data_IF_957929226664
#
_entry.id   IF_957929226664
#
_cell.length_a   1.000
_cell.length_b   1.000
_cell.length_c   1.000
_cell.angle_alpha   90.00
_cell.angle_beta   90.00
_cell.angle_gamma   90.00
#
_symmetry.space_group_name_H-M   'P 1'
#
loop_
_entity.id
_entity.type
_entity.pdbx_description
1 polymer ?
#
# COMPACT_ATOMS: atom_id res chain seq x y z
N UNK A 1 26.82 35.75 46.23
CA UNK A 1 27.28 34.72 45.31
C UNK A 1 26.36 33.89 45.32
N UNK A 2 25.59 33.57 43.80
CA UNK A 2 24.67 32.62 43.57
C UNK A 2 24.90 31.83 42.17
N UNK A 3 25.45 31.29 42.21
CA UNK A 3 25.52 30.07 41.20
C UNK A 3 24.41 29.11 41.03
N UNK A 4 24.08 30.00 39.19
CA UNK A 4 22.63 29.27 38.95
C UNK A 4 23.44 28.54 38.00
N UNK A 5 22.71 27.08 38.56
CA UNK A 5 23.07 25.96 37.60
C UNK A 5 22.32 25.48 36.59
N UNK A 6 22.28 26.02 35.59
CA UNK A 6 21.83 25.49 34.05
C UNK A 6 21.30 24.13 33.76
N UNK A 7 20.29 23.35 34.15
CA UNK A 7 20.12 22.03 33.94
C UNK A 7 19.32 22.02 32.59
N UNK A 8 19.96 21.47 31.48
CA UNK A 8 20.07 21.31 30.35
C UNK A 8 19.11 20.30 30.18
N UNK A 9 17.89 20.43 29.44
CA UNK A 9 17.12 19.62 29.23
C UNK A 9 17.25 18.54 27.94
N UNK A 10 18.16 17.94 27.73
CA UNK A 10 18.61 16.91 26.74
C UNK A 10 19.25 15.80 27.14
N UNK A 11 18.11 14.40 27.65
CA UNK A 11 18.78 13.20 27.75
C UNK A 11 17.41 12.66 28.11
N UNK A 12 16.67 12.78 26.71
CA UNK A 12 15.70 11.48 26.97
C UNK A 12 15.93 10.23 26.25
N UNK A 13 16.57 9.42 26.57
CA UNK A 13 16.95 8.08 26.43
C UNK A 13 15.90 7.50 25.61
N UNK A 14 15.95 7.14 24.44
CA UNK A 14 15.31 6.34 23.52
C UNK A 14 15.68 5.10 23.87
N UNK A 15 14.15 4.55 24.57
CA UNK A 15 14.03 3.14 24.73
C UNK A 15 13.60 2.55 23.39
N UNK A 16 15.27 1.55 22.86
CA UNK A 16 14.34 1.11 21.90
C UNK A 16 14.17 -0.15 22.38
N UNK A 17 12.82 -0.51 21.93
CA UNK A 17 12.11 -1.64 21.67
C UNK A 17 12.72 -2.82 21.01
N UNK A 18 13.94 -3.72 21.53
CA UNK A 18 14.15 -4.37 21.09
C UNK A 18 13.48 -5.52 21.08
N UNK A 19 12.69 -5.79 19.84
CA UNK A 19 11.44 -6.97 19.98
C UNK A 19 12.64 -8.01 19.25
N UNK A 20 12.95 -8.80 20.59
CA UNK A 20 13.71 -9.82 20.24
C UNK A 20 13.45 -11.39 19.58
N UNK A 21 13.43 -11.19 18.14
CA UNK A 21 13.35 -12.05 17.20
C UNK A 21 14.24 -13.37 17.35
N UNK A 22 13.71 -14.28 17.99
CA UNK A 22 14.94 -15.15 17.69
C UNK A 22 14.77 -15.63 16.34
N UNK A 23 16.45 -15.52 15.65
CA UNK A 23 16.57 -15.80 14.32
C UNK A 23 16.08 -17.33 14.41
N UNK A 24 15.55 -18.26 14.59
CA UNK A 24 15.09 -19.85 14.09
C UNK A 24 13.11 -19.55 13.70
N UNK A 25 12.26 -18.91 14.23
CA UNK A 25 11.12 -19.32 13.65
C UNK A 25 10.96 -18.30 12.33
N UNK A 26 11.48 -17.01 11.90
CA UNK A 26 10.65 -15.98 11.05
C UNK A 26 10.12 -16.47 9.95
N UNK A 27 10.58 -18.16 9.24
CA UNK A 27 10.66 -18.69 8.25
C UNK A 27 9.35 -19.13 8.07
N UNK A 28 8.80 -19.50 9.22
CA UNK A 28 7.40 -20.31 9.33
C UNK A 28 6.54 -20.00 9.43
N UNK A 29 6.04 -18.48 9.11
CA UNK A 29 4.54 -17.44 9.84
C UNK A 29 5.03 -16.81 8.48
N UNK A 30 5.23 -16.70 7.47
CA UNK A 30 5.15 -16.31 5.99
C UNK A 30 5.64 -14.56 6.39
N UNK A 31 5.92 -13.81 4.89
CA UNK A 31 6.46 -12.04 5.31
C UNK A 31 6.14 -11.62 6.90
N UNK A 32 6.70 -10.95 7.21
CA UNK A 32 6.39 -9.80 8.43
C UNK A 32 5.52 -10.52 8.99
N UNK A 33 5.15 -12.37 9.55
CA UNK A 33 4.40 -12.60 10.72
C UNK A 33 2.75 -12.71 9.77
N UNK A 34 2.74 -12.06 8.66
CA UNK A 34 1.38 -11.95 8.01
C UNK A 34 0.63 -13.60 7.91
N UNK A 35 1.49 -14.71 8.28
CA UNK A 35 1.02 -15.68 7.88
C UNK A 35 0.80 -16.77 9.17
N UNK A 36 0.66 -15.61 10.61
CA UNK A 36 0.53 -16.31 11.73
C UNK A 36 -0.66 -16.53 11.83
N UNK A 37 -0.82 -17.28 12.75
CA UNK A 37 -2.32 -17.98 13.16
C UNK A 37 -3.29 -16.62 13.86
N UNK A 38 -4.63 -16.87 13.30
CA UNK A 38 -5.85 -15.46 13.32
C UNK A 38 -6.77 -15.63 14.11
N UNK A 39 -6.65 -17.11 15.02
CA UNK A 39 -7.46 -17.48 16.21
C UNK A 39 -8.32 -16.12 17.12
N UNK A 40 -9.22 -15.94 17.24
CA UNK A 40 -10.03 -15.09 18.20
C UNK A 40 -10.00 -13.49 17.11
N UNK A 41 -9.57 -13.69 16.07
CA UNK A 41 -9.61 -12.55 15.08
C UNK A 41 -10.93 -12.59 14.10
N UNK A 42 -12.11 -11.84 13.85
CA UNK A 42 -12.95 -11.73 12.76
C UNK A 42 -12.17 -12.58 11.46
N UNK A 43 -13.15 -13.93 10.90
CA UNK A 43 -12.39 -15.07 9.37
C UNK A 43 -12.89 -13.42 8.51
N UNK A 44 -12.39 -13.90 7.54
CA UNK A 44 -12.70 -13.16 6.11
C UNK A 44 -13.76 -14.04 5.94
N UNK A 45 -14.56 -14.02 5.15
CA UNK A 45 -15.67 -15.09 4.53
C UNK A 45 -16.44 -14.54 3.31
N UNK A 46 -16.57 -15.53 1.88
CA UNK A 46 -17.19 -14.51 1.07
C UNK A 46 -18.49 -14.29 1.37
N UNK A 47 -19.21 -13.76 0.46
CA UNK A 47 -20.64 -12.88 0.83
C UNK A 47 -20.72 -11.75 1.19
N UNK A 48 -19.74 -11.55 2.04
CA UNK A 48 -20.02 -10.23 2.54
C UNK A 48 -20.10 -8.88 1.62
N UNK A 49 -21.53 -7.89 2.01
CA UNK A 49 -21.93 -6.67 1.69
C UNK A 49 -20.81 -5.78 2.21
N UNK A 50 -20.44 -5.43 0.88
CA UNK A 50 -19.80 -3.68 1.49
C UNK A 50 -20.94 -2.73 1.89
N UNK A 51 -20.75 -1.92 2.99
CA UNK A 51 -21.30 -0.55 3.28
C UNK A 51 -20.90 0.47 3.33
N UNK A 52 -20.92 1.25 2.20
CA UNK A 52 -20.17 2.83 2.36
C UNK A 52 -21.46 3.99 3.24
N UNK A 53 -20.34 4.69 4.00
CA UNK A 53 -19.14 4.70 4.41
C UNK A 53 -18.24 4.11 5.14
N UNK A 54 -18.94 3.47 6.04
CA UNK A 54 -18.69 2.44 7.19
C UNK A 54 -17.46 2.08 6.87
N UNK A 55 -17.65 1.35 5.20
CA UNK A 55 -15.95 0.21 5.59
C UNK A 55 -14.66 1.01 5.17
N UNK A 56 -15.00 2.64 4.93
CA UNK A 56 -13.72 3.35 4.80
C UNK A 56 -12.94 3.35 6.13
N UNK A 57 -13.82 2.78 6.85
CA UNK A 57 -13.06 3.38 8.66
C UNK A 57 -12.33 1.85 9.08
N UNK A 58 -11.86 1.87 10.19
CA UNK A 58 -11.48 1.19 10.73
C UNK A 58 -12.37 -0.44 11.18
N UNK A 59 -11.73 -1.64 10.75
CA UNK A 59 -12.22 -3.16 11.40
C UNK A 59 -11.92 -3.57 12.66
N UNK A 60 -11.76 -2.87 13.46
CA UNK A 60 -11.08 -3.91 15.42
C UNK A 60 -10.86 -4.82 15.19
N UNK A 61 -11.72 -5.93 14.95
CA UNK A 61 -12.05 -7.40 14.92
C UNK A 61 -11.22 -8.00 13.75
N UNK A 62 -10.32 -7.61 13.43
CA UNK A 62 -9.32 -7.87 11.89
C UNK A 62 -7.87 -7.56 12.63
N UNK A 63 -7.11 -8.37 12.18
CA UNK A 63 -6.09 -8.67 12.77
C UNK A 63 -5.44 -6.97 12.38
N UNK A 64 -5.16 -7.50 10.81
CA UNK A 64 -4.64 -6.41 10.19
C UNK A 64 -5.34 -5.33 8.68
N UNK A 65 -5.03 -4.12 8.78
CA UNK A 65 -5.57 -3.44 7.53
C UNK A 65 -4.99 -2.28 6.99
N UNK A 66 -5.06 -2.00 5.70
CA UNK A 66 -4.29 -0.55 5.24
C UNK A 66 -5.06 0.05 3.96
N UNK A 67 -4.47 1.29 4.38
CA UNK A 67 -4.83 2.47 3.42
C UNK A 67 -4.20 2.79 2.78
N UNK A 68 -3.85 2.49 0.85
CA UNK A 68 -2.84 2.42 0.47
C UNK A 68 -2.82 3.54 -0.70
N UNK A 69 -2.59 3.88 -1.20
CA UNK A 69 -1.99 5.50 -2.33
C UNK A 69 -0.87 5.57 -2.64
N UNK A 70 -0.84 4.83 -3.89
CA UNK A 70 -0.04 5.50 -5.16
C UNK A 70 -0.28 6.00 -6.31
N UNK A 71 0.78 6.90 -6.96
CA UNK A 71 0.63 8.02 -7.65
C UNK A 71 1.79 8.14 -8.81
N UNK A 72 1.32 8.13 -10.00
CA UNK A 72 2.02 7.99 -11.10
C UNK A 72 1.88 9.71 -11.56
N UNK A 73 2.82 10.33 -11.72
CA UNK A 73 2.82 11.81 -11.70
C UNK A 73 3.78 12.69 -12.53
N UNK A 74 3.76 13.51 -13.18
CA UNK A 74 4.61 14.57 -13.85
C UNK A 74 4.58 16.13 -13.39
N UNK A 75 5.72 16.04 -13.63
CA UNK A 75 5.53 17.55 -13.64
C UNK A 75 5.71 18.94 -14.70
N UNK A 76 5.49 19.81 -14.72
CA UNK A 76 5.49 20.80 -15.84
C UNK A 76 6.55 20.42 -16.85
N UNK A 77 7.43 20.07 -16.56
CA UNK A 77 8.71 19.93 -18.00
C UNK A 77 7.91 18.37 -18.50
N UNK A 78 7.56 17.79 -17.77
CA UNK A 78 6.78 15.97 -18.31
C UNK A 78 7.71 14.97 -17.71
N UNK A 79 8.51 15.30 -16.70
CA UNK A 79 9.66 14.61 -16.38
C UNK A 79 8.64 13.08 -14.85
N UNK A 80 8.52 11.98 -15.32
CA UNK A 80 7.87 11.45 -14.14
C UNK A 80 8.73 11.28 -12.61
N UNK A 81 7.12 11.36 -12.16
CA UNK A 81 7.71 10.98 -10.77
C UNK A 81 6.65 10.03 -10.35
N UNK A 82 6.91 10.09 -8.98
CA UNK A 82 6.06 8.62 -8.12
C UNK A 82 5.74 9.30 -6.67
N UNK A 83 4.07 9.43 -6.04
CA UNK A 83 4.20 9.29 -4.17
C UNK A 83 3.42 8.08 -4.12
N UNK A 84 3.86 7.74 -2.93
CA UNK A 84 3.07 6.56 -2.28
C UNK A 84 2.50 7.32 -0.56
N UNK A 85 1.42 6.60 -0.32
CA UNK A 85 0.74 7.04 1.41
C UNK A 85 0.53 5.54 1.72
N UNK A 86 0.74 4.89 2.97
CA UNK A 86 0.26 3.88 3.03
C UNK A 86 0.14 4.36 4.72
N UNK A 87 -1.20 3.97 5.23
CA UNK A 87 -1.57 3.74 6.95
C UNK A 87 -1.70 2.13 7.01
N UNK A 88 -0.68 1.25 7.88
CA UNK A 88 -1.37 0.36 8.30
C UNK A 88 -1.36 0.66 10.06
N UNK A 89 -3.03 -0.80 10.39
CA UNK A 89 -3.40 -0.71 11.20
C UNK A 89 -3.08 -2.23 11.59
N UNK A 90 -2.88 -2.60 12.77
CA UNK A 90 -2.42 -4.00 13.48
C UNK A 90 -2.73 -4.22 14.87
N UNK A 91 -3.32 -4.97 14.94
CA UNK A 91 -4.65 -5.20 16.38
C UNK A 91 -2.98 -6.19 16.96
N UNK A 92 -2.72 -6.20 18.10
CA UNK A 92 -1.71 -6.40 18.77
C UNK A 92 -2.66 -8.16 19.52
N UNK A 93 -3.69 -8.22 19.84
CA UNK A 93 -4.33 -9.09 20.57
C UNK A 93 -6.10 -9.23 20.23
N UNK A 94 -6.32 -9.76 20.20
CA UNK A 94 -7.68 -10.25 19.40
C UNK A 94 -8.82 -9.99 20.87
N UNK A 95 -10.16 -9.68 20.43
CA UNK A 95 -10.84 -9.70 21.45
C UNK A 95 -11.45 -8.63 21.70
N UNK A 96 -11.78 -7.89 22.29
CA UNK A 96 -12.59 -5.93 23.11
C UNK A 96 -11.53 -5.36 23.01
N UNK A 97 -11.72 -4.23 22.52
CA UNK A 97 -10.85 -3.34 22.14
C UNK A 97 -10.69 -2.29 23.40
N UNK A 98 -9.33 -2.23 24.21
CA UNK A 98 -9.19 -1.68 25.13
C UNK A 98 -8.93 0.06 24.41
N UNK A 99 -9.38 1.12 25.13
CA UNK A 99 -9.78 2.44 24.84
C UNK A 99 -7.76 3.30 25.68
N UNK A 100 -7.58 4.69 24.94
CA UNK A 100 -6.52 5.44 25.48
C UNK A 100 -5.44 4.76 25.44
N UNK A 101 -4.64 4.73 26.21
CA UNK A 101 -3.46 4.10 26.36
C UNK A 101 -3.55 2.36 26.57
N UNK A 102 -4.24 1.75 26.99
CA UNK A 102 -4.43 0.77 26.89
C UNK A 102 -5.11 -0.35 25.79
N UNK A 103 -4.70 0.61 24.94
CA UNK A 103 -5.22 0.39 23.28
C UNK A 103 -4.40 -0.99 22.86
N UNK A 104 -4.80 -1.62 22.10
CA UNK A 104 -3.51 -3.17 20.95
C UNK A 104 -3.59 -2.81 20.11
N UNK A 105 -4.32 -1.75 19.71
CA UNK A 105 -4.20 -1.02 18.37
C UNK A 105 -2.47 -0.24 18.09
N UNK A 106 -1.65 -0.88 17.17
CA UNK A 106 -0.69 -0.20 16.56
C UNK A 106 -0.77 0.80 15.28
N UNK A 107 -0.55 1.60 14.86
CA UNK A 107 -0.33 2.15 13.81
C UNK A 107 0.70 2.17 12.94
N UNK A 108 0.88 2.10 11.70
CA UNK A 108 2.21 2.38 11.04
C UNK A 108 1.94 3.03 9.75
N UNK A 109 2.86 4.25 9.41
CA UNK A 109 3.25 5.12 7.86
C UNK A 109 4.11 4.66 7.05
N UNK A 110 3.71 4.72 6.21
CA UNK A 110 4.81 4.98 4.92
C UNK A 110 4.53 5.85 4.15
N UNK A 111 5.54 6.69 3.59
CA UNK A 111 5.59 7.51 2.37
C UNK A 111 6.94 7.65 1.42
N UNK A 112 6.80 7.91 0.22
CA UNK A 112 7.67 8.10 -0.62
C UNK A 112 7.06 8.68 -1.25
N UNK A 113 8.65 9.56 -1.93
CA UNK A 113 8.72 9.75 -3.52
C UNK A 113 9.39 9.52 -4.14
N UNK A 114 9.27 9.40 -5.69
CA UNK A 114 10.54 8.42 -6.38
C UNK A 114 10.37 9.57 -7.47
N UNK A 115 11.89 9.68 -8.17
CA UNK A 115 12.26 10.35 -9.62
C UNK A 115 13.02 9.61 -10.01
N UNK A 116 13.50 9.50 -11.01
CA UNK A 116 14.24 8.39 -11.97
C UNK A 116 15.87 8.98 -11.18
N UNK A 117 15.66 9.52 -10.73
CA UNK A 117 17.68 9.25 -9.99
C UNK A 117 17.66 9.58 -8.37
N UNK A 118 16.59 10.03 -7.94
CA UNK A 118 16.15 9.89 -6.40
C UNK A 118 14.59 9.07 -5.84
N UNK A 119 15.17 8.51 -4.58
CA UNK A 119 13.68 7.83 -3.65
C UNK A 119 14.09 8.04 -2.29
N UNK A 120 13.13 8.73 -1.96
CA UNK A 120 13.06 9.34 -0.58
C UNK A 120 12.06 8.70 -0.02
N UNK A 121 12.18 7.72 1.44
CA UNK A 121 10.69 8.06 2.02
C UNK A 121 10.91 7.96 3.52
N UNK A 122 9.85 7.65 4.32
CA UNK A 122 9.67 7.80 5.92
C UNK A 122 8.70 6.77 6.57
N UNK A 123 9.04 6.79 7.43
CA UNK A 123 8.48 5.23 7.91
C UNK A 123 7.90 6.25 9.73
N UNK A 124 6.86 6.16 10.02
CA UNK A 124 6.35 6.76 11.31
C UNK A 124 5.54 5.28 12.32
N UNK A 125 5.55 5.78 13.42
CA UNK A 125 4.68 4.61 13.98
C UNK A 125 4.08 5.85 15.24
N UNK A 126 2.80 4.79 15.62
CA UNK A 126 2.05 5.58 16.74
C UNK A 126 0.78 4.54 17.55
N UNK A 127 0.41 4.57 18.40
CA UNK A 127 -0.28 3.89 19.43
C UNK A 127 -1.76 4.72 19.14
N UNK A 128 -2.38 3.68 19.01
CA UNK A 128 -4.05 3.90 18.93
C UNK A 128 -4.70 3.94 20.37
N UNK A 129 -5.87 5.15 20.08
CA UNK A 129 -6.61 5.35 21.11
C UNK A 129 -6.22 6.57 22.11
N UNK A 130 -5.13 7.38 21.06
CA UNK A 130 -4.66 8.46 22.11
C UNK A 130 -4.68 9.97 21.20
N UNK A 131 -5.28 10.02 20.08
CA UNK A 131 -5.23 11.08 18.97
C UNK A 131 -4.42 11.40 18.02
N UNK A 132 -3.25 10.22 18.17
CA UNK A 132 -2.16 10.11 17.07
C UNK A 132 -2.38 9.59 15.88
N UNK A 133 -3.04 8.50 15.61
CA UNK A 133 -3.29 8.10 14.74
C UNK A 133 -4.81 7.11 14.73
N UNK A 134 -5.64 7.12 13.10
CA UNK A 134 -7.01 6.63 13.16
C UNK A 134 -7.46 6.78 12.19
N UNK A 135 -8.39 6.24 11.63
CA UNK A 135 -9.61 6.93 10.59
C UNK A 135 -10.77 7.22 11.27
N UNK A 136 -11.38 8.25 10.69
CA UNK A 136 -12.94 8.50 11.26
C UNK A 136 -13.19 8.70 9.62
N UNK A 137 -15.08 7.91 9.92
CA UNK A 137 -15.62 8.12 8.14
C UNK A 137 -16.52 9.34 7.82
N UNK A 138 -16.76 10.16 9.19
CA UNK A 138 -17.62 11.38 9.02
C UNK A 138 -17.49 12.36 9.65
N UNK A 139 -16.70 13.80 9.61
CA UNK A 139 -16.10 13.68 8.17
C UNK A 139 -14.81 12.49 7.58
N UNK A 140 -14.46 11.91 6.60
CA UNK A 140 -13.83 11.30 6.22
C UNK A 140 -12.17 11.44 6.91
N UNK A 141 -11.52 10.96 7.69
CA UNK A 141 -10.25 11.12 7.82
C UNK A 141 -9.14 10.37 8.46
N UNK A 142 -8.08 9.81 7.36
CA UNK A 142 -7.29 8.79 7.95
C UNK A 142 -6.08 9.31 8.00
N UNK A 143 -5.30 9.49 9.32
CA UNK A 143 -3.95 10.46 9.50
C UNK A 143 -2.87 9.32 10.13
N UNK A 144 -2.10 9.20 10.50
CA UNK A 144 -0.71 9.32 11.51
C UNK A 144 0.00 10.87 11.59
N UNK A 145 -0.10 10.90 13.00
CA UNK A 145 0.43 12.12 13.36
C UNK A 145 0.36 13.45 12.57
N UNK A 146 1.15 14.33 11.30
CA UNK A 146 0.59 15.02 10.68
C UNK A 146 0.38 14.54 9.11
N UNK A 147 0.51 13.28 8.49
CA UNK A 147 0.37 13.14 7.69
C UNK A 147 -1.34 12.60 7.25
N UNK A 148 -1.72 12.69 6.81
CA UNK A 148 -3.50 12.82 6.39
C UNK A 148 -3.73 12.42 4.91
N UNK A 149 -4.99 11.28 4.61
CA UNK A 149 -5.76 11.38 3.79
C UNK A 149 -7.01 11.93 4.40
N UNK A 150 -7.93 12.98 3.69
CA UNK A 150 -8.63 13.89 4.11
C UNK A 150 -10.22 13.97 3.46
N UNK A 151 -11.28 13.55 3.51
CA UNK A 151 -12.50 14.22 2.54
C UNK A 151 -12.04 15.52 2.32
N UNK A 152 -12.29 16.26 1.61
CA UNK A 152 -12.79 17.00 0.51
C UNK A 152 -14.35 18.02 0.65
N UNK A 153 -15.01 18.82 0.44
CA UNK A 153 -16.06 19.22 0.60
C UNK A 153 -16.53 18.72 -0.46
N UNK A 154 -17.97 17.97 -0.71
CA UNK A 154 -18.28 16.93 -1.72
C UNK A 154 -17.92 15.81 -1.53
N UNK A 155 -17.08 15.43 -0.86
CA UNK A 155 -17.05 13.52 -1.00
C UNK A 155 -17.69 13.42 -1.03
N UNK A 156 -18.11 11.91 -1.82
CA UNK A 156 -18.97 11.44 -2.13
C UNK A 156 -18.34 9.84 -1.59
N UNK A 157 -19.42 8.93 -0.70
CA UNK A 157 -18.96 7.83 -0.65
C UNK A 157 -18.58 6.73 -1.04
N UNK A 158 -19.33 6.48 -2.59
CA UNK A 158 -19.34 5.71 -3.42
C UNK A 158 -18.00 6.20 -4.09
N UNK A 159 -16.93 7.23 -4.18
CA UNK A 159 -15.98 7.22 -4.73
C UNK A 159 -15.31 7.62 -3.78
N UNK A 160 -15.26 7.90 -2.85
CA UNK A 160 -14.33 7.81 -1.93
C UNK A 160 -13.58 9.24 -2.48
N UNK A 161 -14.19 10.32 -2.89
CA UNK A 161 -13.32 11.48 -3.95
C UNK A 161 -15.05 12.98 -3.32
N UNK A 162 -13.60 13.73 -3.63
CA UNK A 162 -12.23 14.54 -3.53
C UNK A 162 -11.97 14.01 -2.51
N UNK A 163 -10.17 13.95 -2.29
CA UNK A 163 -9.63 13.90 -1.11
C UNK A 163 -8.26 14.89 -1.30
N UNK A 164 -8.15 15.21 -0.18
CA UNK A 164 -6.67 15.79 0.72
C UNK A 164 -5.76 14.43 0.77
N UNK A 165 -4.31 14.72 0.26
CA UNK A 165 -3.64 13.96 0.97
C UNK A 165 -2.27 14.45 0.68
N UNK A 166 -1.72 14.12 2.41
CA UNK A 166 -0.11 14.76 2.36
C UNK A 166 0.57 13.87 3.35
N UNK A 167 1.57 13.81 3.13
CA UNK A 167 2.79 13.51 4.02
C UNK A 167 4.05 14.18 4.56
N UNK A 168 5.12 13.72 4.78
CA UNK A 168 6.17 14.38 4.61
C UNK A 168 7.60 13.70 5.31
N UNK A 169 8.77 13.76 4.70
CA UNK A 169 9.81 12.95 5.61
C UNK A 169 10.99 14.08 6.11
N UNK A 170 12.07 13.96 6.11
CA UNK A 170 13.54 14.84 6.53
C UNK A 170 13.28 15.47 5.29
N UNK A 171 13.47 15.21 4.14
CA UNK A 171 13.97 15.81 2.98
C UNK A 171 12.97 15.86 1.91
N UNK A 172 12.00 15.16 2.27
CA UNK A 172 10.94 15.50 1.04
C UNK A 172 9.22 15.81 1.51
N UNK A 173 8.32 16.22 1.08
CA UNK A 173 7.06 16.38 1.47
C UNK A 173 5.96 16.82 -0.20
N UNK A 174 4.76 15.85 0.40
CA UNK A 174 3.80 16.63 -0.71
C UNK A 174 2.34 16.66 0.00
N UNK A 175 1.52 17.51 -1.11
CA UNK A 175 0.08 17.87 -0.84
C UNK A 175 -0.50 17.52 -2.25
N UNK A 176 -1.35 16.64 -2.13
CA UNK A 176 -2.36 15.88 -3.70
C UNK A 176 -3.37 16.18 -2.90
N UNK A 177 -4.29 16.62 -4.62
CA UNK A 177 -5.91 16.51 -4.59
C UNK A 177 -6.15 15.42 -5.38
N UNK A 178 -7.04 14.33 -5.13
CA UNK A 178 -7.29 13.12 -5.66
C UNK A 178 -8.60 13.23 -5.78
N UNK A 179 -8.66 13.82 -7.25
CA UNK A 179 -10.69 13.34 -7.91
C UNK A 179 -10.73 12.43 -8.52
N UNK A 180 -11.84 11.92 -8.37
CA UNK A 180 -12.41 10.31 -9.12
C UNK A 180 -14.18 10.80 -9.19
N UNK A 181 -14.72 10.41 -10.66
CA UNK A 181 -16.11 10.09 -11.16
C UNK A 181 -16.60 8.87 -11.06
N UNK A 182 -15.39 8.06 -11.18
CA UNK A 182 -15.73 6.59 -11.12
C UNK A 182 -16.29 5.80 -9.61
N UNK A 183 -17.51 4.60 -9.73
CA UNK A 183 -17.14 4.36 -8.44
C UNK A 183 -16.02 3.30 -7.81
N UNK A 184 -15.80 3.14 -6.57
CA UNK A 184 -14.95 1.61 -6.41
C UNK A 184 -15.33 0.81 -6.95
N UNK A 185 -13.87 0.15 -6.78
CA UNK A 185 -13.63 -1.53 -7.80
C UNK A 185 -14.12 -2.87 -6.62
N UNK A 186 -14.66 -3.39 -6.23
CA UNK A 186 -14.57 -4.63 -5.40
C UNK A 186 -13.68 -5.50 -6.06
N UNK A 187 -12.31 -5.61 -5.23
CA UNK A 187 -11.38 -6.97 -5.72
C UNK A 187 -11.65 -8.38 -5.25
N UNK A 188 -11.36 -9.58 -6.38
CA UNK A 188 -11.23 -10.80 -6.07
C UNK A 188 -13.07 -10.87 -6.23
N UNK A 189 -13.65 -11.71 -5.84
CA UNK A 189 -15.62 -12.60 -6.02
C UNK A 189 -16.23 -11.33 -5.01
N UNK A 190 -16.73 -10.07 -5.82
CA UNK A 190 -16.94 -9.02 -4.78
C UNK A 190 -16.80 -8.07 -3.81
N UNK A 191 -15.07 -8.43 -3.65
CA UNK A 191 -14.63 -7.64 -2.33
C UNK A 191 -14.23 -8.84 -1.75
N UNK A 192 -14.16 -9.82 -1.57
CA UNK A 192 -13.49 -11.26 -1.36
C UNK A 192 -12.21 -12.06 -1.93
N UNK A 193 -11.16 -11.20 -1.54
CA UNK A 193 -9.83 -11.26 -2.19
C UNK A 193 -9.20 -12.85 -1.84
N UNK A 194 -9.55 -13.87 -2.30
CA UNK A 194 -9.02 -15.22 -2.04
C UNK A 194 -7.09 -14.85 -2.27
N UNK A 195 -6.22 -15.64 -1.12
CA UNK A 195 -5.07 -15.30 -0.78
C UNK A 195 -4.58 -16.70 -1.45
N UNK A 196 -5.04 -17.82 -1.05
CA UNK A 196 -4.62 -19.32 -0.65
C UNK A 196 -5.77 -19.87 -1.06
N UNK A 197 -5.54 -21.28 -1.75
CA UNK A 197 -6.20 -22.59 -2.00
C UNK A 197 -6.83 -23.02 0.13
N UNK A 198 -5.91 -22.17 0.69
CA UNK A 198 -6.32 -22.91 2.58
C UNK A 198 -7.51 -22.02 2.83
N UNK A 199 -8.05 -21.12 2.05
CA UNK A 199 -8.91 -20.11 2.76
C UNK A 199 -8.41 -18.76 3.42
N UNK A 200 -6.58 -18.37 3.48
CA UNK A 200 -6.47 -17.14 3.61
C UNK A 200 -6.65 -15.79 2.59
N UNK A 201 -7.63 -15.09 3.19
CA UNK A 201 -8.28 -14.20 1.93
C UNK A 201 -8.38 -12.76 2.78
N UNK A 202 -9.06 -11.63 2.20
CA UNK A 202 -8.81 -10.47 2.73
C UNK A 202 -10.11 -9.94 1.69
N UNK A 203 -10.84 -8.73 2.41
CA UNK A 203 -12.11 -7.39 2.01
C UNK A 203 -10.95 -6.50 1.92
N UNK A 204 -11.51 -6.37 0.42
CA UNK A 204 -10.47 -5.94 -0.74
C UNK A 204 -11.08 -4.52 -1.57
N UNK A 205 -11.09 -3.59 -1.70
CA UNK A 205 -11.23 -2.84 -2.88
C UNK A 205 -10.76 -1.62 -2.98
N UNK A 206 -10.45 -1.14 -4.56
CA UNK A 206 -10.19 -0.35 -4.95
C UNK A 206 -10.44 1.05 -5.40
N UNK A 207 -10.16 2.60 -5.33
CA UNK A 207 -10.39 3.22 -6.44
C UNK A 207 -9.42 3.86 -7.00
N UNK A 208 -9.69 3.09 -8.32
CA UNK A 208 -8.22 2.97 -9.66
C UNK A 208 -8.29 3.98 -10.28
N UNK A 209 -9.08 5.39 -10.08
CA UNK A 209 -9.64 6.18 -11.73
C UNK A 209 -9.12 7.21 -10.83
N UNK A 210 -8.78 7.50 -9.73
CA UNK A 210 -8.23 9.26 -9.16
C UNK A 210 -7.40 9.67 -10.33
N UNK A 211 -7.76 10.99 -10.48
CA UNK A 211 -6.57 12.37 -11.08
C UNK A 211 -6.37 13.26 -10.09
N UNK A 212 -4.68 13.06 -10.29
CA UNK A 212 -3.91 13.75 -9.00
C UNK A 212 -3.42 14.85 -9.16
N UNK A 213 -3.36 15.59 -8.71
CA UNK A 213 -2.91 17.03 -8.79
C UNK A 213 -2.34 17.84 -7.50
N UNK A 214 -0.83 18.36 -7.48
CA UNK A 214 -0.53 19.02 -6.33
C UNK A 214 0.88 19.30 -6.49
N UNK A 215 1.15 19.37 -5.34
CA UNK A 215 3.07 19.34 -5.47
C UNK A 215 3.49 18.95 -4.15
N UNK A 216 5.03 18.27 -5.04
CA UNK A 216 5.92 17.72 -4.40
C UNK A 216 7.16 18.53 -4.04
N UNK A 217 7.39 18.35 -3.17
CA UNK A 217 9.22 18.96 -2.69
C UNK A 217 9.60 17.83 -2.24
N UNK A 218 11.03 17.83 -3.16
CA UNK A 218 12.13 17.03 -2.53
C UNK A 218 13.64 18.04 -2.60
N UNK A 219 14.64 18.02 -1.15
CA UNK A 219 15.72 18.57 -1.00
C UNK A 219 15.40 19.96 -1.18
N UNK A 220 13.84 21.09 -0.29
CA UNK A 220 13.87 22.19 -0.48
C UNK A 220 13.10 22.57 -1.82
N UNK A 221 13.28 21.93 -2.74
CA UNK A 221 12.43 21.84 -3.97
C UNK A 221 11.18 21.98 -4.15
N UNK A 222 10.07 22.88 -4.49
CA UNK A 222 8.81 22.65 -4.92
C UNK A 222 8.73 22.73 -6.05
N UNK A 223 7.58 21.27 -6.68
CA UNK A 223 7.43 21.15 -7.87
C UNK A 223 5.67 20.94 -8.03
N UNK A 224 4.97 21.88 -9.27
CA UNK A 224 3.57 21.14 -9.57
C UNK A 224 3.94 20.11 -10.13
N UNK A 225 2.85 19.04 -9.72
CA UNK A 225 2.56 18.07 -10.03
C UNK A 225 0.95 17.40 -10.78
N UNK A 226 0.87 16.71 -11.97
CA UNK A 226 -0.63 16.10 -11.98
C UNK A 226 -0.14 14.89 -12.98
N UNK A 227 -1.45 14.16 -11.96
CA UNK A 227 -1.27 12.58 -13.14
C UNK A 227 -2.38 11.75 -12.66
N UNK A 228 -1.99 10.67 -12.50
CA UNK A 228 -3.42 9.81 -12.13
C UNK A 228 -2.74 9.01 -11.05
N UNK A 229 -3.53 8.54 -10.14
CA UNK A 229 -3.77 7.39 -8.65
C UNK A 229 -4.33 6.15 -8.43
N UNK A 230 -4.24 5.49 -7.67
CA UNK A 230 -4.56 4.21 -7.51
C UNK A 230 -4.56 4.59 -6.08
N UNK A 231 -5.88 4.25 -5.25
CA UNK A 231 -6.07 3.69 -3.72
C UNK A 231 -6.19 2.28 -3.64
N UNK A 232 -5.45 1.61 -2.95
CA UNK A 232 -6.25 0.26 -1.70
C UNK A 232 -6.74 0.48 -0.53
N UNK A 233 -8.01 -0.66 -0.76
CA UNK A 233 -8.24 -0.59 0.94
C UNK A 233 -8.51 -1.86 1.41
N UNK A 234 -7.51 -2.67 2.11
CA UNK A 234 -8.02 -3.80 2.57
C UNK A 234 -7.82 -4.35 3.83
N UNK A 235 -8.52 -5.54 4.40
CA UNK A 235 -8.60 -5.83 5.61
C UNK A 235 -8.82 -7.51 5.57
N UNK A 236 -8.01 -8.00 6.63
CA UNK A 236 -7.70 -9.31 7.20
C UNK A 236 -7.26 -9.92 8.54
N UNK A 237 -7.51 -10.91 8.87
CA UNK A 237 -7.19 -11.49 10.03
C UNK A 237 -5.80 -12.70 9.51
N UNK A 238 -5.87 -12.74 8.27
CA UNK A 238 -4.61 -14.11 8.09
C UNK A 238 -4.27 -13.69 6.28
N UNK A 239 -3.66 -12.52 6.29
CA UNK A 239 -3.77 -12.31 4.08
C UNK A 239 -2.63 -13.38 3.88
N UNK A 240 -1.99 -13.63 4.60
CA UNK A 240 -1.11 -15.00 4.03
C UNK A 240 -0.65 -16.17 4.49
N UNK A 241 -0.75 -17.31 3.55
CA UNK A 241 -0.08 -19.09 4.10
C UNK A 241 0.89 -18.54 5.01
N UNK A 242 1.23 -19.64 5.65
CA UNK A 242 2.52 -19.77 6.92
C UNK A 242 3.60 -19.97 5.50
N UNK A 243 3.47 -20.61 4.44
CA UNK A 243 4.24 -21.21 3.62
C UNK A 243 4.45 -20.31 2.50
N UNK A 244 4.30 -19.10 2.18
CA UNK A 244 3.90 -17.76 1.55
C UNK A 244 4.84 -17.01 1.84
N UNK A 245 6.52 -16.87 1.21
CA UNK A 245 7.06 -15.74 1.29
C UNK A 245 7.47 -14.92 1.50
N UNK A 246 6.42 -13.87 0.43
CA UNK A 246 5.99 -12.29 -0.11
C UNK A 246 4.92 -12.53 -1.24
N UNK A 247 4.90 -11.15 -1.53
CA UNK A 247 4.10 -11.19 -3.17
C UNK A 247 4.60 -10.10 -4.21
N UNK A 248 4.61 -9.74 -5.29
CA UNK A 248 4.86 -9.24 -6.20
C UNK A 248 3.35 -8.59 -6.66
N UNK A 249 2.94 -7.09 -6.35
CA UNK A 249 1.80 -6.58 -6.82
C UNK A 249 2.31 -5.50 -7.73
N UNK A 250 1.71 -5.27 -8.69
CA UNK A 250 1.11 -3.99 -9.37
C UNK A 250 -0.13 -3.20 -10.14
N UNK A 251 -0.63 -2.29 -9.40
CA UNK A 251 -1.53 -1.36 -10.10
C UNK A 251 -1.21 -0.94 -11.86
N UNK A 252 -1.80 -0.78 -12.90
CA UNK A 252 -1.49 -0.83 -14.16
C UNK A 252 -2.49 0.33 -14.66
N UNK A 253 -2.42 1.71 -15.05
CA UNK A 253 -2.95 2.36 -15.86
C UNK A 253 -2.79 1.89 -17.54
N UNK A 254 -3.54 1.52 -17.91
CA UNK A 254 -3.67 1.55 -19.69
C UNK A 254 -3.66 2.81 -20.20
N UNK A 255 -3.21 3.07 -21.07
CA UNK A 255 -3.47 4.54 -22.20
C UNK A 255 -4.61 4.39 -22.87
N UNK A 256 -5.30 3.31 -23.15
CA UNK A 256 -6.37 2.94 -23.82
C UNK A 256 -8.17 3.14 -22.51
N UNK A 257 -7.52 3.37 -21.62
CA UNK A 257 -8.47 3.55 -20.40
C UNK A 257 -8.76 2.75 -19.07
N UNK A 258 -8.76 0.92 -19.49
CA UNK A 258 -8.66 -0.03 -18.48
C UNK A 258 -7.68 0.32 -17.46
N UNK A 259 -7.58 -0.67 -16.19
CA UNK A 259 -6.91 -0.45 -14.95
C UNK A 259 -6.60 -2.37 -14.82
N UNK A 260 -5.86 -2.52 -14.85
CA UNK A 260 -4.72 -4.00 -13.77
C UNK A 260 -5.02 -3.70 -12.82
N UNK A 261 -5.38 -4.43 -11.83
CA UNK A 261 -4.47 -4.80 -10.36
C UNK A 261 -4.26 -6.62 -10.43
N UNK A 262 -3.17 -6.57 -10.09
CA UNK A 262 -2.35 -8.01 -10.58
C UNK A 262 -1.27 -8.26 -9.02
N UNK A 263 -1.58 -9.13 -8.43
CA UNK A 263 0.07 -9.69 -7.53
C UNK A 263 0.13 -11.53 -7.70
N UNK A 264 0.87 -11.23 -7.24
CA UNK A 264 1.45 -13.00 -7.03
C UNK A 264 2.35 -13.46 -6.04
N UNK A 265 1.64 -14.38 -5.74
CA UNK A 265 1.98 -14.94 -4.14
C UNK A 265 3.03 -15.69 -4.27
N UNK A 266 4.43 -15.85 -3.89
CA UNK A 266 5.26 -16.84 -3.80
C UNK A 266 5.08 -17.79 -2.95
N UNK A 267 5.50 -18.54 -2.77
CA UNK A 267 5.40 -19.79 -1.96
C UNK A 267 6.67 -20.27 -2.09
N UNK A 268 7.27 -21.77 -0.67
CA UNK A 268 8.79 -21.52 0.01
C UNK A 268 8.83 -23.11 -1.28
N UNK A 269 8.53 -23.78 -2.16
CA UNK A 269 8.27 -24.49 -2.85
C UNK A 269 8.51 -24.28 -4.44
N UNK A 270 8.43 -22.60 -4.43
CA UNK A 270 9.10 -22.30 -5.69
C UNK A 270 7.10 -22.05 -6.65
N UNK A 271 5.94 -22.70 -6.09
CA UNK A 271 4.63 -22.23 -6.97
C UNK A 271 4.32 -20.93 -6.20
N UNK A 272 3.55 -20.11 -7.69
CA UNK A 272 3.22 -18.98 -7.39
C UNK A 272 2.01 -18.69 -7.85
N UNK A 273 1.03 -18.14 -7.00
CA UNK A 273 0.47 -18.08 -7.24
C UNK A 273 -0.75 -16.67 -7.91
N UNK A 274 -1.16 -16.92 -8.78
CA UNK A 274 -1.49 -15.25 -9.91
C UNK A 274 -2.93 -14.54 -9.63
N UNK A 275 -3.28 -13.71 -9.02
CA UNK A 275 -4.58 -13.46 -8.87
C UNK A 275 -4.84 -11.98 -9.17
N UNK A 276 -5.76 -11.80 -9.50
CA UNK A 276 -5.96 -10.10 -10.28
C UNK A 276 -7.31 -9.80 -10.48
N UNK A 277 -7.41 -8.65 -11.01
CA UNK A 277 -8.67 -8.00 -12.21
C UNK A 277 -8.27 -6.74 -12.81
N UNK A 278 -9.43 -7.16 -13.84
CA UNK A 278 -9.25 -6.56 -15.20
C UNK A 278 -10.49 -5.29 -15.22
N UNK A 279 -9.90 -4.23 -14.91
CA UNK A 279 -10.98 -3.19 -14.50
C UNK A 279 -11.19 -2.18 -15.97
N UNK A 280 -12.79 -2.30 -17.02
CA UNK A 280 -13.31 -1.36 -17.85
C UNK A 280 -12.96 -0.14 -17.68
N UNK A 281 -12.73 1.30 -18.41
CA UNK A 281 -13.03 2.77 -18.49
C UNK A 281 -14.34 3.07 -17.64
N UNK A 282 -15.53 2.02 -17.25
CA UNK A 282 -17.05 2.46 -16.78
C UNK A 282 -16.69 2.10 -15.34
N UNK A 283 -15.44 1.13 -14.86
CA UNK A 283 -15.69 0.41 -13.50
C UNK A 283 -15.66 -1.07 -13.74
N UNK A 284 -16.34 -1.59 -14.64
CA UNK A 284 -16.91 -2.87 -14.37
C UNK A 284 -15.74 -4.15 -14.37
N UNK A 285 -15.49 -4.53 -13.49
CA UNK A 285 -14.44 -5.48 -13.11
C UNK A 285 -14.54 -7.03 -13.29
N UNK A 286 -13.86 -8.04 -13.65
CA UNK A 286 -13.68 -8.60 -14.17
C UNK A 286 -12.40 -9.69 -13.52
N UNK A 287 -12.63 -10.53 -12.71
CA UNK A 287 -11.37 -11.68 -12.05
C UNK A 287 -10.57 -12.15 -13.05
N UNK A 288 -9.34 -11.94 -12.77
CA UNK A 288 -8.06 -13.11 -13.49
C UNK A 288 -8.22 -14.54 -12.99
N UNK A 289 -8.55 -15.26 -13.72
CA UNK A 289 -8.38 -16.44 -12.96
C UNK A 289 -7.94 -17.38 -13.41
N UNK A 290 -6.48 -17.14 -14.89
CA UNK A 290 -6.64 -18.01 -16.02
C UNK A 290 -5.22 -18.63 -15.50
N UNK A 291 -5.25 -19.87 -15.88
CA UNK A 291 -3.79 -20.83 -15.67
C UNK A 291 -2.43 -20.10 -16.77
N UNK A 292 -3.11 -19.58 -18.13
CA UNK A 292 -2.27 -18.94 -18.96
C UNK A 292 -1.88 -17.39 -18.66
N UNK A 293 -2.39 -17.11 -17.60
CA UNK A 293 -1.65 -15.35 -16.97
C UNK A 293 -0.06 -16.18 -16.50
N UNK A 294 0.85 -14.68 -16.79
CA UNK A 294 1.94 -14.79 -16.12
C UNK A 294 2.62 -13.54 -15.81
N UNK A 295 3.03 -13.66 -14.66
CA UNK A 295 3.99 -12.53 -14.25
C UNK A 295 5.30 -12.89 -13.88
N UNK A 296 6.30 -12.54 -14.89
CA UNK A 296 7.83 -13.13 -15.35
C UNK A 296 8.77 -11.97 -14.74
N UNK A 297 9.68 -12.66 -14.21
CA UNK A 297 11.08 -11.46 -14.01
C UNK A 297 11.57 -11.37 -15.26
N UNK A 298 12.05 -10.08 -15.75
CA UNK A 298 12.66 -9.90 -17.20
C UNK A 298 14.31 -9.10 -16.76
N UNK A 299 14.28 -8.76 -15.44
CA UNK A 299 15.09 -8.02 -14.97
C UNK A 299 15.60 -7.79 -13.75
N UNK A 300 16.73 -7.77 -12.86
CA UNK A 300 16.78 -7.71 -11.82
C UNK A 300 17.90 -6.63 -11.29
N UNK A 301 17.56 -5.91 -10.21
CA UNK A 301 18.60 -4.73 -9.33
C UNK A 301 19.32 -5.81 -8.10
N UNK A 302 20.81 -5.32 -7.74
CA UNK A 302 21.45 -5.48 -6.74
C UNK A 302 21.23 -4.14 -6.04
N UNK A 303 20.31 -4.53 -4.94
CA UNK A 303 19.82 -3.65 -4.37
C UNK A 303 20.98 -4.30 -2.63
N UNK A 304 21.31 -3.68 -1.87
CA UNK A 304 22.35 -3.67 -0.76
C UNK A 304 22.45 -5.21 -1.22
N UNK A 305 22.96 -5.70 -2.01
CA UNK A 305 22.83 -7.49 -1.92
C UNK A 305 22.00 -8.43 -1.78
N UNK A 306 20.59 -7.37 -2.56
CA UNK A 306 19.45 -8.54 -2.74
C UNK A 306 19.46 -8.30 -3.93
N UNK A 307 19.32 -9.55 -4.50
CA UNK A 307 18.91 -9.54 -6.09
C UNK A 307 17.11 -9.36 -6.06
N UNK A 308 16.62 -8.16 -6.59
CA UNK A 308 15.29 -8.15 -6.38
C UNK A 308 15.05 -7.37 -7.85
N UNK A 309 14.14 -7.99 -8.41
CA UNK A 309 12.94 -8.20 -9.91
C UNK A 309 12.53 -7.04 -10.07
N UNK A 310 12.89 -6.00 -10.96
CA UNK A 310 12.81 -4.53 -11.10
C UNK A 310 11.68 -4.71 -12.55
N UNK A 311 11.96 -5.71 -13.69
CA UNK A 311 11.42 -5.66 -14.49
C UNK A 311 10.60 -6.86 -14.84
N UNK A 312 9.25 -6.68 -15.34
CA UNK A 312 8.47 -7.67 -15.44
C UNK A 312 7.75 -7.76 -16.80
N UNK A 313 7.85 -9.12 -17.30
CA UNK A 313 6.92 -9.43 -18.55
C UNK A 313 5.42 -9.57 -18.09
N UNK A 314 4.13 -9.20 -17.98
CA UNK A 314 3.20 -9.85 -17.84
C UNK A 314 2.39 -9.93 -19.30
N UNK A 315 1.38 -11.38 -19.00
CA UNK A 315 0.58 -12.42 -19.90
C UNK A 315 -0.70 -12.31 -19.51
N UNK A 316 -1.81 -11.92 -19.79
CA UNK A 316 -2.79 -11.73 -19.76
C UNK A 316 -3.83 -11.90 -21.49
N UNK A 317 -3.67 -13.63 -21.51
CA UNK A 317 -4.34 -14.00 -22.59
C UNK A 317 -5.58 -13.29 -23.01
N UNK A 318 -6.56 -13.49 -22.14
CA UNK A 318 -7.97 -13.39 -21.78
C UNK A 318 -8.27 -11.20 -22.88
N UNK A 319 -7.29 -10.83 -22.07
CA UNK A 319 -7.33 -9.74 -22.58
C UNK A 319 -6.29 -9.32 -24.03
N UNK A 320 -5.66 -9.92 -24.32
CA UNK A 320 -4.93 -9.82 -25.59
C UNK A 320 -3.74 -8.84 -25.19
N UNK A 321 -3.36 -8.90 -23.14
CA UNK A 321 -1.96 -7.89 -22.97
C UNK A 321 -0.70 -8.58 -23.07
N UNK A 322 0.32 -8.86 -23.29
CA UNK A 322 1.53 -8.91 -23.49
C UNK A 322 2.59 -7.42 -23.54
N UNK A 323 3.00 -6.98 -22.37
CA UNK A 323 3.78 -6.40 -22.12
C UNK A 323 4.87 -6.38 -21.37
N UNK A 324 6.01 -5.64 -21.37
CA UNK A 324 7.18 -4.93 -20.35
C UNK A 324 6.99 -4.35 -19.65
N UNK A 325 7.36 -4.24 -18.21
CA UNK A 325 7.32 -3.15 -17.24
C UNK A 325 8.96 -2.27 -17.17
N UNK A 326 9.27 -1.22 -16.93
CA UNK A 326 10.55 -0.63 -16.65
C UNK A 326 10.45 0.41 -15.21
N UNK A 327 11.28 0.17 -14.31
CA UNK A 327 10.84 0.94 -13.40
C UNK A 327 11.24 2.55 -13.82
N UNK A 328 10.67 3.70 -13.02
CA UNK A 328 11.09 4.54 -12.85
C UNK A 328 12.60 4.71 -12.29
N UNK A 329 12.93 4.25 -11.39
CA UNK A 329 14.16 4.27 -10.57
C UNK A 329 13.83 2.71 -10.16
N UNK A 330 15.03 2.45 -10.58
CA UNK A 330 15.45 0.50 -9.82
C UNK A 330 15.75 0.29 -8.49
N UNK A 331 15.95 1.72 -8.02
CA UNK A 331 16.50 1.74 -6.70
C UNK A 331 15.51 2.19 -5.41
N UNK A 332 14.24 1.99 -5.90
CA UNK A 332 12.87 2.27 -4.91
C UNK A 332 12.68 1.02 -4.40
N UNK A 333 13.99 1.47 -3.35
CA UNK A 333 14.30 0.07 -2.18
C UNK A 333 13.20 1.08 -0.77
N UNK A 334 12.33 0.63 0.27
CA UNK A 334 11.64 1.21 1.31
C UNK A 334 12.42 0.31 2.48
N UNK A 335 13.82 0.94 3.01
CA UNK A 335 14.34 0.12 4.01
C UNK A 335 13.74 0.65 5.24
N UNK A 336 12.34 0.36 5.49
CA UNK A 336 11.81 0.40 6.60
C UNK A 336 11.62 -0.47 7.25
N UNK A 337 10.83 -0.75 8.87
CA UNK A 337 10.81 -2.30 9.44
C UNK A 337 10.89 -3.23 8.67
N UNK A 338 9.59 -3.25 7.95
CA UNK A 338 9.36 -4.09 7.21
C UNK A 338 9.55 -3.80 5.41
N UNK A 339 11.16 -4.14 5.07
CA UNK A 339 11.50 -3.87 4.02
C UNK A 339 11.21 -4.43 2.78
N UNK A 340 10.71 -3.36 1.92
CA UNK A 340 10.06 -3.85 0.34
C UNK A 340 10.93 -2.67 -0.70
N UNK A 341 10.77 -3.33 -1.72
CA UNK A 341 10.25 -2.35 -3.23
C UNK A 341 9.46 -2.22 -3.48
N UNK A 342 9.24 -0.78 -3.86
CA UNK A 342 8.08 0.49 -4.10
C UNK A 342 8.37 1.28 -5.23
N UNK A 343 7.83 1.38 -6.07
CA UNK A 343 8.26 2.47 -7.22
C UNK A 343 7.19 2.45 -8.16
N UNK A 344 7.00 3.97 -9.04
CA UNK A 344 6.03 3.91 -10.59
C UNK A 344 7.11 3.13 -10.86
N UNK A 345 6.18 2.25 -12.46
CA UNK A 345 6.80 1.75 -13.19
C UNK A 345 6.36 2.76 -14.78
N UNK A 346 6.68 2.53 -15.82
CA UNK A 346 5.57 2.12 -16.92
C UNK A 346 6.19 1.03 -18.23
N UNK A 347 5.14 0.93 -18.67
CA UNK A 347 5.36 -0.71 -19.47
C UNK A 347 4.60 -0.16 -20.77
N UNK A 348 5.11 -1.24 -22.04
CA UNK A 348 5.21 -0.90 -23.33
C UNK A 348 5.10 -2.73 -23.45
N UNK A 349 4.18 -2.85 -24.73
CA UNK A 349 4.09 -4.09 -25.67
C UNK A 349 2.96 -3.85 -26.43
N UNK A 350 1.82 -5.31 -26.48
CA UNK A 350 0.78 -4.63 -26.83
C UNK A 350 -0.24 -3.78 -26.24
N UNK A 351 -0.22 -3.22 -25.42
CA UNK A 351 -0.39 -2.22 -24.54
C UNK A 351 0.55 -1.20 -24.06
N UNK A 352 0.39 0.12 -23.70
CA UNK A 352 1.15 0.57 -23.43
C UNK A 352 0.91 1.56 -21.99
N UNK A 353 1.37 2.21 -20.74
CA UNK A 353 0.70 3.22 -20.04
C UNK A 353 1.61 3.05 -18.47
N UNK A 354 1.23 3.40 -17.49
CA UNK A 354 2.13 3.78 -16.28
C UNK A 354 1.37 3.00 -15.84
N UNK A 355 2.29 2.62 -14.38
CA UNK A 355 1.63 2.09 -13.28
C UNK A 355 2.44 2.01 -11.33
N UNK A 356 2.43 1.15 -10.32
CA UNK A 356 3.65 0.91 -9.83
C UNK A 356 3.28 -0.04 -9.48
N UNK A 357 4.93 -0.65 -8.90
CA UNK A 357 5.04 -2.25 -7.96
C UNK A 357 5.41 -2.42 -7.24
N UNK A 358 4.96 -3.10 -6.24
CA UNK A 358 5.26 -3.03 -5.13
C UNK A 358 5.42 -4.66 -5.05
N UNK A 359 7.27 -4.81 -4.13
CA UNK A 359 7.36 -5.97 -3.77
C UNK A 359 8.07 -6.33 -2.27
N UNK A 360 7.47 -7.58 -2.37
CA UNK A 360 7.94 -7.70 -0.59
C UNK A 360 8.63 -9.02 -0.41
N UNK A 361 9.76 -9.60 0.92
CA UNK A 361 10.51 -11.08 0.74
C UNK A 361 11.15 -11.20 -0.10
N UNK A 362 12.06 -9.94 -0.70
CA UNK A 362 13.58 -10.74 -1.30
C UNK A 362 14.47 -9.96 -0.25
#
# INVERSE_FOLDING_TARGET
MSDNVLISRRAFAGGALVLGLGAGSSLAQGFAGLGKDAEGYAPVVPGRKFNFPEDHGPHPDTRIEWWYVTANLKNSAGAAMGAQWTLFRHAMKAGAQDEGWATQQIWMGHAAVTRADTHRFSETFARGGVGQAGVEVKPYLAWIDSWEMRGLDQMRDDTLAPLALKASGADFAYALRLDADRPLVLQGDAGYSRKSARGQASYYFSQPFFKASGRITIDDKSVEVTGQAWMDREWSSQPLAPDQTGWDWCSLHLNSGEKLMLYRLRQKDGHNDLFGNWIEPDGRSVEIASADNAMTATASTDIQGRKVPTGWRIIIPAHGLKIETTPLNPNSWMGTSFPYWEGPISFAGSHSGVGYLEMTGY
#
